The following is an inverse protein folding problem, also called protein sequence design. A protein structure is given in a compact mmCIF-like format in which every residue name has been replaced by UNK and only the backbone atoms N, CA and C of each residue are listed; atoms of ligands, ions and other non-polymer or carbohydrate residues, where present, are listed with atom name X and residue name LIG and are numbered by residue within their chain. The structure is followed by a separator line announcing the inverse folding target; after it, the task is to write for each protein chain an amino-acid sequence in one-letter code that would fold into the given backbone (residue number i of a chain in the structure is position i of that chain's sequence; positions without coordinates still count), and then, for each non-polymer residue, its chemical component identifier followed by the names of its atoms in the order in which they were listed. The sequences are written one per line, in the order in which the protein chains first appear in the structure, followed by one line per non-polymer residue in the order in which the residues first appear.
data_IF_585092308656
#
_entry.id   IF_585092308656
#
_cell.length_a   1.000
_cell.length_b   1.000
_cell.length_c   1.000
_cell.angle_alpha   90.00
_cell.angle_beta   90.00
_cell.angle_gamma   90.00
#
_symmetry.space_group_name_H-M   'P 1'
#
loop_
_entity.id
_entity.type
_entity.pdbx_description
1 polymer ?
#
# COMPACT_ATOMS: atom_id res chain seq x y z
N UNK A 1 30.81 7.27 43.84
CA UNK A 1 31.29 6.10 43.24
C UNK A 1 30.83 6.61 41.45
N UNK A 2 32.36 6.48 41.09
CA UNK A 2 32.65 6.30 39.44
C UNK A 2 32.71 5.10 38.91
N UNK A 3 31.74 4.81 37.38
CA UNK A 3 31.30 3.96 36.84
C UNK A 3 32.99 3.53 36.10
N UNK A 4 33.43 2.73 36.24
CA UNK A 4 34.94 2.44 35.61
C UNK A 4 35.14 2.47 34.06
N UNK A 5 35.98 2.84 33.46
CA UNK A 5 36.12 3.69 32.11
C UNK A 5 36.09 2.38 30.80
N UNK A 6 35.89 1.21 31.64
CA UNK A 6 35.60 -0.48 30.56
C UNK A 6 33.93 -0.63 30.56
N UNK A 7 33.44 0.26 31.39
CA UNK A 7 31.46 0.16 31.37
C UNK A 7 31.09 1.54 30.01
N UNK A 8 31.97 1.96 30.37
CA UNK A 8 31.36 3.36 29.02
C UNK A 8 31.60 3.12 27.60
N UNK A 9 32.83 2.12 27.35
CA UNK A 9 33.29 2.02 26.18
C UNK A 9 32.32 0.50 25.70
N UNK A 10 31.99 0.01 26.50
CA UNK A 10 30.56 -0.88 25.97
C UNK A 10 28.93 -0.52 25.33
N UNK A 11 28.84 0.58 26.18
CA UNK A 11 27.82 0.95 25.89
C UNK A 11 27.80 1.58 24.55
N UNK A 12 29.35 2.71 23.63
CA UNK A 12 29.28 3.37 22.75
C UNK A 12 29.44 2.57 21.64
N UNK A 13 30.13 1.59 21.64
CA UNK A 13 30.65 0.37 20.60
C UNK A 13 29.05 0.14 19.44
N UNK A 14 28.38 -0.41 20.41
CA UNK A 14 26.90 -0.51 19.80
C UNK A 14 26.24 1.18 19.14
N UNK A 15 26.58 1.95 19.68
CA UNK A 15 25.66 3.33 19.42
C UNK A 15 26.76 3.82 17.81
N UNK A 16 28.44 3.67 17.91
CA UNK A 16 29.09 3.82 16.75
C UNK A 16 29.01 2.92 15.38
N UNK A 17 28.74 1.58 16.12
CA UNK A 17 27.93 0.94 14.95
C UNK A 17 26.65 1.01 14.38
N UNK A 18 25.96 1.29 15.09
CA UNK A 18 24.40 1.96 14.90
C UNK A 18 24.38 3.32 13.72
N UNK A 19 25.03 4.34 14.25
CA UNK A 19 25.98 5.73 13.46
C UNK A 19 26.67 5.55 12.14
N UNK A 20 27.63 4.49 11.81
CA UNK A 20 27.74 3.87 10.66
C UNK A 20 26.92 3.36 10.01
N UNK A 21 25.97 2.29 10.07
CA UNK A 21 25.15 1.67 9.72
C UNK A 21 23.90 2.58 8.87
N UNK A 22 23.69 3.91 9.76
CA UNK A 22 22.34 5.08 9.76
C UNK A 22 23.23 6.07 8.45
N UNK A 23 24.61 5.79 8.45
CA UNK A 23 25.57 6.86 8.01
C UNK A 23 25.48 6.03 6.20
N UNK A 24 25.49 4.46 6.28
CA UNK A 24 26.20 3.50 5.08
C UNK A 24 24.38 3.50 4.64
N UNK A 25 23.37 3.60 5.54
CA UNK A 25 21.87 3.90 4.77
C UNK A 25 21.42 4.92 4.41
N UNK A 26 21.78 5.83 4.46
CA UNK A 26 21.97 7.58 3.94
C UNK A 26 22.46 7.58 2.76
N UNK A 27 24.14 7.07 3.00
CA UNK A 27 24.99 7.39 1.57
C UNK A 27 24.14 6.43 0.56
N UNK A 28 23.69 5.04 0.54
CA UNK A 28 23.50 4.10 0.01
C UNK A 28 21.72 4.75 -0.74
N UNK A 29 21.25 5.89 -0.05
CA UNK A 29 19.84 6.38 -0.61
C UNK A 29 20.34 7.37 -1.36
N UNK A 30 21.54 8.36 -1.16
CA UNK A 30 22.04 9.44 -1.88
C UNK A 30 22.68 8.55 -3.07
N UNK A 31 22.89 7.55 -2.82
CA UNK A 31 24.18 7.02 -4.23
C UNK A 31 22.63 6.33 -5.36
N UNK A 32 22.08 5.97 -4.56
CA UNK A 32 20.80 5.45 -5.72
C UNK A 32 20.43 6.60 -5.84
N UNK A 33 19.83 7.61 -5.39
CA UNK A 33 19.17 9.33 -6.10
C UNK A 33 20.06 9.77 -7.14
N UNK A 34 21.81 9.13 -6.76
CA UNK A 34 22.44 10.04 -7.36
C UNK A 34 23.07 9.39 -8.65
N UNK A 35 22.58 8.20 -8.57
CA UNK A 35 22.92 7.00 -9.76
C UNK A 35 21.59 6.77 -11.18
N UNK A 36 20.56 7.15 -10.29
CA UNK A 36 18.80 7.46 -11.16
C UNK A 36 19.33 8.77 -11.68
N UNK A 37 19.84 10.02 -11.62
CA UNK A 37 20.08 11.33 -12.12
C UNK A 37 21.46 11.31 -13.05
N UNK A 38 22.48 10.38 -12.78
CA UNK A 38 23.98 10.60 -13.45
C UNK A 38 23.70 9.35 -14.40
N UNK A 39 23.24 8.57 -14.21
CA UNK A 39 23.83 7.25 -14.88
C UNK A 39 22.22 6.62 -15.96
N UNK A 40 21.16 7.21 -16.13
CA UNK A 40 19.97 6.52 -16.44
C UNK A 40 18.58 7.48 -17.08
N UNK A 41 19.20 8.56 -16.22
CA UNK A 41 17.97 9.43 -17.40
C UNK A 41 16.50 9.96 -16.87
N UNK A 42 15.91 10.98 -16.41
CA UNK A 42 14.70 11.21 -15.55
C UNK A 42 13.12 10.24 -16.14
N UNK A 43 13.85 9.76 -17.59
CA UNK A 43 12.54 9.24 -18.27
C UNK A 43 12.44 7.68 -17.78
N UNK A 44 13.56 7.73 -17.22
CA UNK A 44 13.47 5.95 -17.16
C UNK A 44 12.43 5.72 -15.46
N UNK A 45 12.32 6.58 -15.04
CA UNK A 45 11.84 7.14 -13.74
C UNK A 45 9.97 6.49 -14.23
N UNK A 46 9.81 6.84 -15.26
CA UNK A 46 8.45 6.93 -16.55
C UNK A 46 8.51 5.49 -16.68
N UNK A 47 9.14 4.48 -16.98
CA UNK A 47 9.04 3.45 -17.57
C UNK A 47 8.64 2.16 -17.03
N UNK A 48 7.24 2.30 -17.01
CA UNK A 48 6.28 1.49 -16.40
C UNK A 48 5.07 1.86 -15.52
N UNK A 49 4.95 3.19 -15.76
CA UNK A 49 4.13 4.07 -15.11
C UNK A 49 2.40 4.00 -16.14
N UNK A 50 2.17 3.58 -17.10
CA UNK A 50 1.18 3.59 -18.29
C UNK A 50 0.52 1.75 -17.56
N UNK A 51 1.88 0.74 -17.26
CA UNK A 51 0.48 -0.06 -16.72
C UNK A 51 0.35 -0.05 -15.15
N UNK A 52 1.15 0.44 -14.35
CA UNK A 52 0.42 1.69 -12.95
C UNK A 52 -0.80 2.03 -13.31
N UNK A 53 -0.41 2.91 -13.98
CA UNK A 53 -2.33 3.72 -14.34
C UNK A 53 -3.29 3.42 -14.75
N UNK A 54 -3.33 2.02 -15.88
CA UNK A 54 -4.12 1.07 -16.01
C UNK A 54 -5.15 0.30 -15.30
N UNK A 55 -4.18 -0.34 -14.00
CA UNK A 55 -4.62 -0.68 -12.86
C UNK A 55 -5.47 0.37 -11.89
N UNK A 56 -4.64 1.19 -11.41
CA UNK A 56 -5.01 2.21 -10.59
C UNK A 56 -6.26 2.91 -11.14
N UNK A 57 -6.47 3.28 -12.27
CA UNK A 57 -8.18 4.19 -12.60
C UNK A 57 -9.36 3.32 -12.42
N UNK A 58 -8.94 1.83 -12.79
CA UNK A 58 -10.66 0.55 -12.37
C UNK A 58 -10.19 0.54 -10.62
N UNK A 59 -9.04 0.16 -10.16
CA UNK A 59 -8.85 0.04 -8.52
C UNK A 59 -9.60 1.43 -7.75
N UNK A 60 -8.90 2.27 -8.12
CA UNK A 60 -9.70 3.61 -7.48
C UNK A 60 -11.55 4.31 -8.13
N UNK A 61 -11.37 3.99 -8.75
CA UNK A 61 -12.57 4.11 -9.48
C UNK A 61 -13.88 3.29 -9.09
N UNK A 62 -13.29 1.74 -8.50
CA UNK A 62 -14.78 1.18 -8.16
C UNK A 62 -14.63 1.23 -6.37
N UNK A 63 -13.01 1.67 -6.06
CA UNK A 63 -12.55 1.60 -4.40
C UNK A 63 -13.48 3.11 -3.48
N UNK A 64 -13.40 4.22 -4.76
CA UNK A 64 -13.87 5.45 -4.02
C UNK A 64 -15.71 5.18 -3.46
N UNK A 65 -16.38 5.08 -4.82
CA UNK A 65 -17.84 4.89 -4.68
C UNK A 65 -18.20 4.21 -3.96
N UNK A 66 -17.89 2.45 -4.26
CA UNK A 66 -17.54 1.63 -2.87
C UNK A 66 -18.29 2.08 -1.90
N UNK A 67 -16.92 2.32 -1.22
CA UNK A 67 -16.67 3.37 -0.22
C UNK A 67 -17.60 4.25 0.58
N UNK A 68 -18.44 5.17 -0.16
CA UNK A 68 -19.43 6.49 -0.60
C UNK A 68 -20.34 5.27 0.48
N UNK A 69 -21.41 4.29 -0.68
CA UNK A 69 -22.10 3.60 -0.32
C UNK A 69 -21.94 2.89 0.69
N UNK A 70 -21.01 1.94 1.04
CA UNK A 70 -20.93 1.51 2.48
C UNK A 70 -20.60 2.11 3.58
N UNK A 71 -20.46 3.30 3.30
CA UNK A 71 -20.05 4.23 4.86
C UNK A 71 -21.91 4.65 5.09
N UNK A 72 -22.06 4.94 3.78
CA UNK A 72 -23.57 5.62 4.19
C UNK A 72 -24.01 5.01 4.71
N UNK A 73 -24.62 3.42 4.11
CA UNK A 73 -25.24 2.47 4.79
C UNK A 73 -24.93 2.23 5.86
N UNK A 74 -23.54 2.36 6.25
CA UNK A 74 -22.93 1.74 8.22
C UNK A 74 -23.58 2.98 8.69
N UNK A 75 -23.41 3.94 7.83
CA UNK A 75 -23.38 5.12 9.09
C UNK A 75 -25.15 5.10 9.74
N UNK A 76 -25.99 5.21 8.67
CA UNK A 76 -27.37 4.97 8.68
C UNK A 76 -27.85 3.75 9.57
N UNK A 77 -26.89 2.55 9.00
CA UNK A 77 -27.35 1.44 10.29
C UNK A 77 -26.88 1.30 11.87
N UNK A 78 -25.71 2.49 12.24
CA UNK A 78 -24.95 2.93 13.38
C UNK A 78 -25.75 3.48 13.92
N UNK A 79 -26.27 4.59 12.93
CA UNK A 79 -26.64 5.88 13.90
C UNK A 79 -28.49 5.29 14.18
N UNK A 80 -28.84 4.58 14.08
CA UNK A 80 -30.28 4.22 14.30
C UNK A 80 -30.05 2.51 15.68
N UNK A 81 -29.20 2.15 15.41
CA UNK A 81 -28.61 0.86 16.81
C UNK A 81 -28.06 0.99 17.44
N UNK A 82 -26.78 1.82 17.77
CA UNK A 82 -25.70 1.67 18.30
C UNK A 82 -24.77 3.16 17.97
N UNK A 83 -25.04 4.70 18.97
CA UNK A 83 -24.27 5.67 18.10
C UNK A 83 -23.14 5.37 18.95
N UNK A 84 -22.25 4.65 19.37
CA UNK A 84 -21.05 4.87 20.06
C UNK A 84 -20.16 4.27 18.59
N UNK A 85 -20.76 3.57 18.33
CA UNK A 85 -20.00 2.94 16.89
C UNK A 85 -19.71 3.83 15.24
N UNK A 86 -20.29 4.36 15.29
CA UNK A 86 -20.62 5.77 14.17
C UNK A 86 -18.86 6.29 13.98
N UNK A 87 -17.99 6.52 14.63
CA UNK A 87 -16.43 6.57 14.51
C UNK A 87 -16.33 5.78 14.16
N UNK A 88 -16.61 4.20 13.89
CA UNK A 88 -15.37 2.71 13.61
C UNK A 88 -16.08 2.47 11.81
N UNK A 89 -17.48 2.82 11.81
CA UNK A 89 -18.40 2.98 10.02
C UNK A 89 -16.81 3.14 8.99
N UNK A 90 -16.41 4.37 9.40
CA UNK A 90 -15.43 4.66 7.95
C UNK A 90 -14.51 3.69 7.65
N UNK A 91 -13.81 2.74 8.97
CA UNK A 91 -12.76 1.87 9.02
C UNK A 91 -13.40 0.55 8.36
N UNK A 92 -15.31 0.01 8.64
CA UNK A 92 -14.82 -0.90 8.22
C UNK A 92 -15.79 -0.99 6.81
N UNK A 93 -16.37 0.14 6.48
CA UNK A 93 -16.37 0.62 4.93
C UNK A 93 -15.54 0.41 4.20
N UNK A 94 -14.38 1.01 4.51
CA UNK A 94 -13.16 1.24 4.09
C UNK A 94 -12.34 0.16 3.35
N UNK A 95 -12.81 -1.34 4.69
CA UNK A 95 -12.32 -2.71 4.56
C UNK A 95 -13.21 -3.55 3.61
N UNK A 96 -14.15 -2.82 3.87
CA UNK A 96 -15.39 -4.15 2.90
C UNK A 96 -14.93 -3.34 1.11
N UNK A 97 -15.08 -2.16 0.91
CA UNK A 97 -14.94 -1.53 -0.26
C UNK A 97 -13.34 -1.69 -0.66
N UNK A 98 -12.35 -1.69 0.20
CA UNK A 98 -11.15 -2.32 -0.60
C UNK A 98 -11.20 -4.07 -0.95
N UNK A 99 -11.47 -4.68 -0.19
CA UNK A 99 -11.75 -6.15 -0.60
C UNK A 99 -12.48 -6.56 -1.61
N UNK A 100 -13.46 -5.94 -1.69
CA UNK A 100 -14.55 -5.58 -3.45
C UNK A 100 -13.46 -5.12 -4.38
N UNK A 101 -13.11 -3.57 -4.31
CA UNK A 101 -12.10 -3.62 -5.52
C UNK A 101 -11.05 -4.96 -5.40
N UNK A 102 -9.63 -5.30 -4.68
CA UNK A 102 -8.99 -5.83 -5.19
C UNK A 102 -9.48 -7.33 -5.38
N UNK A 103 -10.90 -8.00 -5.23
CA UNK A 103 -11.13 -8.98 -5.68
C UNK A 103 -11.80 -9.07 -6.97
N UNK A 104 -11.82 -7.74 -7.30
CA UNK A 104 -12.45 -7.00 -8.85
C UNK A 104 -11.26 -7.38 -9.73
N UNK A 105 -10.43 -6.55 -9.55
CA UNK A 105 -9.07 -5.62 -9.96
C UNK A 105 -8.12 -6.66 -9.77
N UNK A 106 -8.28 -7.90 -9.14
CA UNK A 106 -7.15 -8.58 -9.18
C UNK A 106 -6.99 -9.87 -10.74
N UNK A 107 -7.46 -10.07 -11.60
CA UNK A 107 -6.88 -10.65 -12.63
C UNK A 107 -5.94 -9.55 -13.49
N UNK A 108 -6.03 -8.42 -13.53
CA UNK A 108 -5.44 -7.42 -14.54
C UNK A 108 -4.14 -7.29 -13.50
N UNK A 109 -4.04 -7.30 -11.89
CA UNK A 109 -2.88 -6.94 -10.96
C UNK A 109 -1.94 -8.69 -11.26
N UNK A 110 -2.77 -9.28 -10.99
CA UNK A 110 -2.19 -10.31 -11.60
C UNK A 110 -1.82 -10.84 -12.85
N UNK A 111 -2.06 -10.46 -13.95
CA UNK A 111 -1.49 -9.89 -15.58
C UNK A 111 -0.25 -9.03 -15.20
N UNK A 112 -0.34 -8.04 -14.39
CA UNK A 112 0.61 -6.86 -14.84
C UNK A 112 1.55 -7.23 -14.12
N UNK A 113 1.97 -8.11 -12.70
CA UNK A 113 3.09 -8.46 -11.91
C UNK A 113 3.55 -9.77 -12.65
N UNK A 114 2.75 -10.47 -13.22
CA UNK A 114 3.40 -11.60 -14.17
C UNK A 114 4.28 -11.02 -15.83
N UNK A 115 3.70 -10.25 -15.60
CA UNK A 115 4.55 -9.45 -17.13
C UNK A 115 5.71 -8.43 -16.39
N UNK A 116 5.27 -8.14 -15.25
CA UNK A 116 6.28 -6.90 -14.44
C UNK A 116 8.02 -8.34 -14.45
N UNK A 117 7.75 -9.40 -13.92
CA UNK A 117 8.51 -10.46 -13.68
C UNK A 117 9.22 -10.70 -15.08
N UNK A 118 8.51 -11.30 -15.84
CA UNK A 118 8.79 -11.26 -17.30
C UNK A 118 9.72 -10.80 -18.09
N UNK A 119 9.99 -8.89 -17.94
CA UNK A 119 10.36 -7.68 -18.31
C UNK A 119 11.66 -8.03 -17.63
N UNK A 120 12.24 -8.17 -16.59
CA UNK A 120 12.80 -8.53 -15.51
C UNK A 120 13.98 -9.80 -15.73
N UNK A 121 13.42 -10.91 -16.06
CA UNK A 121 14.21 -12.15 -16.32
C UNK A 121 14.29 -12.44 -18.16
N UNK A 122 13.97 -11.47 -18.70
CA UNK A 122 13.81 -11.85 -20.33
C UNK A 122 13.83 -9.85 -21.10
N UNK A 123 15.42 -9.06 -20.54
CA UNK A 123 15.76 -8.44 -20.89
C UNK A 123 16.26 -8.14 -22.72
N UNK A 124 15.38 -7.64 -23.37
CA UNK A 124 15.36 -7.22 -24.99
C UNK A 124 14.26 -7.65 -25.55
N UNK A 125 13.32 -8.65 -24.87
CA UNK A 125 12.03 -8.74 -25.56
C UNK A 125 11.00 -7.67 -25.44
N UNK A 126 9.89 -7.69 -25.96
CA UNK A 126 8.96 -6.77 -26.06
C UNK A 126 7.82 -8.14 -25.07
N UNK A 127 7.82 -7.03 -24.18
CA UNK A 127 6.85 -7.79 -23.11
C UNK A 127 5.37 -8.02 -23.47
N UNK A 128 4.96 -9.56 -23.28
CA UNK A 128 3.48 -9.75 -23.92
C UNK A 128 2.13 -8.60 -23.20
N UNK A 129 1.33 -8.19 -24.11
CA UNK A 129 0.63 -7.05 -23.17
C UNK A 129 -0.16 -7.74 -22.44
N UNK A 130 -0.67 -6.77 -21.34
CA UNK A 130 -1.42 -7.40 -20.29
C UNK A 130 -2.53 -8.33 -20.30
N UNK A 131 -3.67 -8.38 -21.37
CA UNK A 131 -4.50 -9.48 -22.06
C UNK A 131 -3.66 -10.28 -22.75
N UNK A 132 -2.62 -10.45 -23.32
CA UNK A 132 -2.33 -11.28 -23.84
C UNK A 132 -1.85 -12.03 -22.71
N UNK A 133 -0.58 -12.00 -21.96
CA UNK A 133 -0.43 -12.49 -20.46
C UNK A 133 -1.52 -13.32 -19.92
N UNK A 134 -3.04 -12.22 -19.43
CA UNK A 134 -3.76 -12.98 -19.08
C UNK A 134 -4.44 -14.19 -19.96
N UNK A 135 -4.75 -13.90 -21.24
CA UNK A 135 -4.91 -14.87 -22.24
C UNK A 135 -3.98 -16.21 -22.33
N UNK A 136 -2.72 -16.16 -22.24
CA UNK A 136 -1.64 -16.75 -21.86
C UNK A 136 -1.37 -17.71 -20.73
N UNK A 137 -1.99 -17.13 -19.51
CA UNK A 137 -2.10 -17.65 -18.12
C UNK A 137 -3.34 -19.00 -18.39
N UNK A 138 -4.49 -18.15 -19.03
CA UNK A 138 -5.70 -18.89 -19.30
C UNK A 138 -5.55 -20.22 -20.07
N UNK A 139 -4.36 -20.29 -21.25
CA UNK A 139 -4.78 -20.83 -22.16
C UNK A 139 -3.48 -22.30 -21.59
N UNK A 140 -2.08 -22.01 -21.17
CA UNK A 140 -1.66 -22.67 -20.57
C UNK A 140 -2.03 -23.76 -19.89
N UNK A 141 -3.09 -23.37 -18.46
CA UNK A 141 -3.77 -24.05 -17.77
C UNK A 141 -4.46 -25.13 -18.79
N UNK A 142 -5.12 -24.47 -19.52
CA UNK A 142 -6.22 -25.18 -20.35
C UNK A 142 -5.14 -26.64 -21.01
N UNK A 143 -3.88 -26.70 -21.25
CA UNK A 143 -2.82 -27.25 -22.20
C UNK A 143 -2.45 -28.82 -21.33
N UNK A 144 -2.33 -27.84 -20.07
CA UNK A 144 -1.44 -29.09 -18.71
C UNK A 144 -2.22 -30.14 -17.95
N UNK A 145 -3.81 -29.26 -18.25
CA UNK A 145 -4.54 -30.01 -17.11
C UNK A 145 -5.68 -31.74 -17.82
N UNK A 146 -5.36 -33.02 -17.35
CA UNK A 146 -6.09 -33.92 -18.07
C UNK A 146 -7.28 -34.26 -17.15
N UNK A 147 -7.86 -32.85 -16.32
CA UNK A 147 -9.13 -32.92 -15.56
C UNK A 147 -10.02 -31.79 -15.63
N UNK A 148 -11.25 -32.04 -16.89
CA UNK A 148 -12.20 -31.31 -17.16
C UNK A 148 -12.80 -30.39 -16.24
N UNK A 149 -12.43 -29.89 -14.75
CA UNK A 149 -12.83 -29.13 -13.84
C UNK A 149 -12.42 -27.57 -14.38
N UNK A 150 -13.79 -26.89 -14.94
CA UNK A 150 -13.35 -25.11 -15.34
C UNK A 150 -13.06 -24.42 -13.87
N UNK A 151 -13.69 -24.70 -12.74
CA UNK A 151 -14.33 -23.82 -11.85
C UNK A 151 -11.86 -23.95 -11.38
N UNK A 152 -11.17 -25.51 -11.66
CA UNK A 152 -9.69 -25.35 -11.18
C UNK A 152 -9.14 -24.18 -11.75
N UNK A 153 -9.87 -23.56 -13.01
CA UNK A 153 -8.65 -23.16 -14.20
C UNK A 153 -9.05 -21.54 -13.92
N UNK A 154 -10.65 -21.13 -13.50
CA UNK A 154 -10.61 -19.56 -13.16
C UNK A 154 -9.94 -19.19 -11.85
N UNK A 155 -9.78 -20.24 -10.86
CA UNK A 155 -8.83 -20.19 -9.38
C UNK A 155 -7.76 -19.91 -9.30
N UNK A 156 -7.18 -20.03 -10.72
CA UNK A 156 -5.69 -19.41 -10.80
C UNK A 156 -5.40 -17.67 -10.99
N UNK A 157 -6.82 -17.44 -11.33
CA UNK A 157 -6.57 -16.03 -11.81
C UNK A 157 -6.45 -15.30 -10.51
N UNK A 158 -6.85 -16.06 -8.69
CA UNK A 158 -6.98 -15.38 -8.06
C UNK A 158 -5.95 -16.26 -7.02
N UNK A 159 -4.58 -16.27 -7.45
CA UNK A 159 -4.07 -17.25 -7.02
C UNK A 159 -2.58 -16.01 -6.23
N UNK A 160 -2.77 -15.77 -4.77
CA UNK A 160 -2.54 -14.28 -4.38
C UNK A 160 -3.54 -13.48 -3.64
N UNK A 161 -4.77 -13.31 -4.02
CA UNK A 161 -5.20 -12.27 -3.73
C UNK A 161 -5.22 -12.49 -2.15
N UNK A 162 -5.47 -13.54 -1.63
CA UNK A 162 -5.31 -13.42 0.20
C UNK A 162 -3.90 -12.86 0.96
N UNK A 163 -2.68 -12.88 -0.07
CA UNK A 163 -1.59 -11.70 0.44
C UNK A 163 -2.05 -10.41 0.21
N UNK A 164 -2.54 -10.06 -0.91
CA UNK A 164 -2.64 -9.17 -1.59
C UNK A 164 -3.99 -8.13 -0.32
N UNK A 165 -4.86 -9.09 -0.28
CA UNK A 165 -6.17 -8.80 1.34
C UNK A 165 -5.38 -8.50 2.42
N UNK A 166 -4.63 -9.12 3.20
CA UNK A 166 -3.66 -9.37 4.08
C UNK A 166 -2.68 -7.67 4.40
N UNK A 167 -2.63 -7.02 3.51
CA UNK A 167 -1.92 -6.11 3.20
C UNK A 167 -2.94 -4.67 2.80
N UNK A 168 -3.85 -4.86 1.97
CA UNK A 168 -4.15 -3.83 1.73
C UNK A 168 -5.61 -3.43 2.86
N UNK A 169 -6.09 -4.51 2.86
CA UNK A 169 -7.21 -4.28 4.09
C UNK A 169 -6.86 -3.32 5.07
N UNK A 170 -6.06 -4.02 6.20
CA UNK A 170 -5.58 -2.88 7.31
C UNK A 170 -4.63 -1.72 7.25
N UNK A 171 -4.53 -1.51 5.81
CA UNK A 171 -3.67 -0.12 5.66
C UNK A 171 -5.20 0.58 5.37
N UNK A 172 -6.10 0.07 4.63
CA UNK A 172 -7.26 0.99 4.17
C UNK A 172 -8.11 1.38 5.74
N UNK A 173 -7.99 0.25 6.79
CA UNK A 173 -9.15 0.17 7.69
C UNK A 173 -8.19 1.45 8.47
N UNK A 174 -6.89 1.62 8.61
CA UNK A 174 -6.25 2.88 9.66
C UNK A 174 -5.92 4.13 8.66
N UNK A 175 -6.42 3.87 7.02
CA UNK A 175 -6.16 4.92 6.66
C UNK A 175 -7.29 5.85 6.44
N UNK A 176 -8.63 5.05 6.45
CA UNK A 176 -9.88 5.73 6.79
C UNK A 176 -10.33 6.17 8.23
N UNK A 177 -9.71 5.20 9.07
CA UNK A 177 -9.79 5.76 10.66
C UNK A 177 -9.46 7.12 10.72
N UNK A 178 -8.06 7.36 10.46
CA UNK A 178 -7.07 8.78 10.85
C UNK A 178 -8.10 9.89 9.39
N UNK A 179 -8.10 10.12 8.28
CA UNK A 179 -8.35 10.67 7.34
C UNK A 179 -9.78 11.43 7.99
N UNK A 180 -10.95 10.45 8.09
CA UNK A 180 -12.10 11.24 8.29
C UNK A 180 -12.04 12.25 9.68
N UNK A 181 -11.18 11.64 10.84
CA UNK A 181 -10.75 12.83 12.03
C UNK A 181 -10.42 14.03 11.48
N UNK A 182 -9.13 13.71 11.35
CA UNK A 182 -8.21 14.55 10.74
C UNK A 182 -8.81 15.45 9.35
N UNK A 183 -9.72 15.22 8.68
CA UNK A 183 -10.10 16.11 8.12
C UNK A 183 -11.25 16.60 8.55
N UNK A 184 -12.11 16.33 9.27
CA UNK A 184 -13.11 17.18 10.08
C UNK A 184 -12.21 18.14 10.95
N UNK A 185 -10.86 18.03 11.84
CA UNK A 185 -10.34 19.05 12.36
C UNK A 185 -9.74 19.95 11.85
N UNK A 186 -9.14 19.43 10.05
CA UNK A 186 -8.57 20.62 9.10
C UNK A 186 -9.96 21.34 8.78
N UNK A 187 -11.20 20.85 8.65
CA UNK A 187 -11.88 21.52 7.79
C UNK A 187 -12.54 22.64 8.79
N UNK A 188 -12.84 22.16 10.20
CA UNK A 188 -12.77 22.98 11.35
C UNK A 188 -12.34 24.26 11.53
N UNK A 189 -11.01 23.83 11.33
CA UNK A 189 -9.75 25.30 11.48
C UNK A 189 -10.36 26.55 9.72
N UNK A 190 -10.71 26.07 9.58
CA UNK A 190 -10.82 27.04 7.97
C UNK A 190 -12.30 27.59 7.90
N UNK A 191 -13.12 27.41 9.26
CA UNK A 191 -14.25 28.08 9.06
C UNK A 191 -14.68 29.64 7.98
N UNK A 192 -15.54 29.74 7.29
CA UNK A 192 -16.58 30.85 6.30
C UNK A 192 -15.55 30.68 5.57
N UNK A 193 -14.31 30.78 5.27
CA UNK A 193 -13.47 30.82 4.33
C UNK A 193 -13.25 30.45 3.16
N UNK A 194 -14.47 29.69 2.93
CA UNK A 194 -13.97 28.07 1.44
C UNK A 194 -14.12 28.46 1.00
N UNK A 195 -12.59 28.64 0.53
CA UNK A 195 -12.37 28.58 -1.14
C UNK A 195 -12.51 27.35 -1.11
N UNK A 196 -12.43 26.81 -2.79
CA UNK A 196 -12.44 25.23 -3.49
C UNK A 196 -10.62 24.81 -2.84
N UNK A 197 -9.65 25.60 -3.30
CA UNK A 197 -8.27 25.52 -2.84
C UNK A 197 -8.34 25.00 -1.39
N UNK A 198 -8.89 25.98 -0.48
CA UNK A 198 -8.76 25.69 1.15
C UNK A 198 -9.32 24.00 1.25
N UNK A 199 -10.46 24.28 0.69
CA UNK A 199 -10.59 22.32 0.67
C UNK A 199 -10.04 21.21 0.21
N UNK A 200 -9.48 21.75 -0.67
CA UNK A 200 -8.75 20.78 -1.71
C UNK A 200 -7.03 20.78 -0.77
N UNK A 201 -6.61 21.67 -0.06
CA UNK A 201 -5.90 21.71 0.63
C UNK A 201 -6.04 20.92 2.07
N UNK A 202 -6.88 21.20 2.60
CA UNK A 202 -7.23 20.07 4.05
C UNK A 202 -7.31 18.74 3.61
N UNK A 203 -8.12 18.01 2.52
CA UNK A 203 -8.40 17.25 1.97
C UNK A 203 -7.14 16.49 1.54
N UNK A 204 -6.08 17.05 1.16
CA UNK A 204 -4.71 16.80 0.57
C UNK A 204 -4.17 16.26 1.83
N UNK A 205 -4.01 17.33 3.06
CA UNK A 205 -3.10 16.98 3.97
C UNK A 205 -3.89 16.07 4.79
N UNK A 206 -4.86 15.86 5.10
CA UNK A 206 -5.82 14.80 6.11
C UNK A 206 -5.48 13.38 5.01
N UNK A 207 -5.07 13.54 3.95
CA UNK A 207 -4.92 11.59 3.25
C UNK A 207 -3.77 11.98 3.06
N UNK A 208 -2.54 12.89 3.09
CA UNK A 208 -1.00 12.87 3.23
C UNK A 208 -1.20 12.25 4.91
N UNK A 209 -1.22 12.85 5.93
CA UNK A 209 -1.18 12.29 7.51
C UNK A 209 -1.55 10.88 7.33
N UNK A 210 -3.30 10.63 6.88
CA UNK A 210 -3.78 9.02 7.27
C UNK A 210 -2.67 8.23 6.19
N UNK A 211 -2.52 8.59 5.33
CA UNK A 211 -1.97 7.34 4.03
C UNK A 211 -0.48 7.40 4.92
N UNK A 212 0.27 8.50 5.59
CA UNK A 212 1.89 8.42 6.31
C UNK A 212 1.38 7.33 7.36
N UNK A 213 0.57 7.34 8.40
CA UNK A 213 0.33 7.06 9.45
C UNK A 213 -0.04 5.36 9.30
N UNK A 214 -1.16 4.79 7.94
CA UNK A 214 -1.21 3.88 7.62
C UNK A 214 -0.38 3.37 7.30
N UNK A 215 1.13 3.72 6.22
CA UNK A 215 2.11 3.33 5.98
C UNK A 215 3.40 2.61 6.77
N UNK A 216 3.27 3.77 8.21
CA UNK A 216 4.27 3.60 9.09
C UNK A 216 3.95 2.59 10.10
N UNK A 217 2.21 2.27 10.73
CA UNK A 217 1.83 1.69 11.28
C UNK A 217 1.77 -0.16 10.83
N UNK A 218 1.56 -0.20 9.01
CA UNK A 218 1.54 -1.33 8.70
C UNK A 218 2.79 -2.15 8.38
N UNK A 219 3.75 -0.90 8.61
CA UNK A 219 5.39 -1.47 8.06
C UNK A 219 6.05 -2.85 9.24
N UNK A 220 5.50 -2.98 9.94
CA UNK A 220 6.34 -3.86 10.57
C UNK A 220 5.16 -5.37 9.90
N UNK A 221 4.26 -5.09 9.41
CA UNK A 221 3.80 -6.70 9.05
C UNK A 221 4.20 -6.59 7.47
N UNK A 222 4.31 -5.65 6.92
CA UNK A 222 5.31 -5.82 5.68
C UNK A 222 6.31 -6.01 5.27
N UNK A 223 7.24 -5.56 6.53
CA UNK A 223 8.62 -6.33 7.03
C UNK A 223 8.47 -8.03 6.58
N UNK A 224 7.67 -8.69 7.72
CA UNK A 224 7.70 -10.06 7.78
C UNK A 224 6.59 -10.55 6.55
N UNK A 225 6.20 -9.73 5.82
CA UNK A 225 5.96 -10.63 4.23
C UNK A 225 7.17 -10.64 3.02
N UNK A 226 7.76 -9.61 3.71
CA UNK A 226 8.64 -9.55 2.33
C UNK A 226 9.62 -10.68 3.26
N UNK A 227 9.94 -10.51 3.96
CA UNK A 227 11.32 -11.93 5.02
C UNK A 227 10.87 -13.06 4.36
N UNK A 228 9.03 -13.64 4.41
CA UNK A 228 8.98 -14.55 4.08
C UNK A 228 8.79 -14.71 2.35
N UNK A 229 9.03 -13.56 1.63
CA UNK A 229 8.66 -13.39 -0.02
C UNK A 229 10.40 -13.74 0.14
N UNK A 230 11.53 -13.20 0.36
CA UNK A 230 12.62 -13.73 0.15
C UNK A 230 13.21 -14.84 0.58
N UNK A 231 12.65 -15.47 1.50
CA UNK A 231 13.43 -16.91 1.47
C UNK A 231 13.12 -18.03 0.78
N UNK A 232 14.77 -18.39 1.05
CA UNK A 232 14.92 -19.09 -0.19
C UNK A 232 14.81 -20.54 -0.07
N UNK A 233 14.65 -20.73 1.17
CA UNK A 233 14.09 -22.08 1.44
C UNK A 233 12.74 -22.22 1.14
N UNK A 234 11.85 -23.19 0.70
CA UNK A 234 10.54 -23.46 0.13
C UNK A 234 10.08 -24.07 1.34
N UNK A 235 10.32 -24.99 1.73
CA UNK A 235 10.53 -25.74 3.38
C UNK A 235 10.11 -24.68 4.28
N UNK A 236 11.04 -23.96 4.21
CA UNK A 236 10.66 -22.54 5.71
C UNK A 236 9.95 -21.86 5.48
N UNK A 237 9.85 -21.57 4.06
CA UNK A 237 8.92 -20.34 3.77
C UNK A 237 7.27 -20.61 3.97
N UNK A 238 7.17 -22.05 3.83
CA UNK A 238 5.89 -22.85 4.26
C UNK A 238 5.37 -22.78 5.64
N UNK A 239 6.41 -22.66 6.67
CA UNK A 239 6.35 -23.42 7.96
C UNK A 239 6.64 -21.66 8.91
N UNK A 240 6.48 -20.67 7.91
CA UNK A 240 6.94 -19.26 8.47
C UNK A 240 5.79 -18.92 9.10
N UNK A 241 5.51 -18.51 10.14
CA UNK A 241 3.88 -17.58 11.06
C UNK A 241 4.61 -16.20 10.69
N UNK A 242 3.49 -15.31 10.51
CA UNK A 242 3.66 -13.94 10.70
C UNK A 242 4.07 -13.59 11.89
N UNK A 243 3.88 -14.18 13.17
CA UNK A 243 3.80 -13.90 14.47
C UNK A 243 5.74 -14.60 15.00
N UNK A 244 5.92 -15.42 14.30
CA UNK A 244 7.23 -15.89 14.20
C UNK A 244 8.52 -15.12 13.64
N UNK A 245 8.12 -14.58 12.18
CA UNK A 245 9.00 -13.67 11.56
C UNK A 245 8.91 -12.17 12.05
N UNK A 246 8.24 -12.17 12.77
CA UNK A 246 7.95 -10.81 13.85
C UNK A 246 8.88 -10.65 14.96
N UNK A 247 8.51 -11.68 15.74
CA UNK A 247 9.53 -12.26 16.99
C UNK A 247 11.22 -12.34 16.39
N UNK A 248 11.34 -13.31 15.38
CA UNK A 248 12.78 -12.86 14.76
C UNK A 248 13.29 -12.03 14.36
N UNK A 249 12.55 -10.70 13.77
CA UNK A 249 12.71 -9.81 13.72
C UNK A 249 12.96 -8.40 14.93
N UNK A 250 12.46 -9.04 15.67
CA UNK A 250 12.20 -8.08 16.79
C UNK A 250 13.36 -8.76 17.54
N UNK A 251 14.00 -9.90 17.39
CA UNK A 251 15.42 -10.56 18.38
C UNK A 251 16.88 -10.35 17.25
N UNK A 252 16.41 -9.92 16.00
CA UNK A 252 17.86 -9.56 15.35
C UNK A 252 18.17 -8.47 15.51
N UNK A 253 16.98 -7.63 15.00
CA UNK A 253 17.03 -5.88 15.33
C UNK A 253 16.10 -5.19 15.78
N UNK A 254 15.31 -5.65 16.33
CA UNK A 254 14.72 -4.50 17.47
C UNK A 254 13.91 -3.63 16.92
N UNK A 255 13.45 -2.96 16.88
CA UNK A 255 12.26 -1.76 16.51
C UNK A 255 12.84 -1.29 15.55
N UNK A 256 14.47 -1.35 15.19
CA UNK A 256 15.27 -0.89 13.57
C UNK A 256 14.92 -1.75 12.40
N UNK A 257 14.58 -2.91 13.03
CA UNK A 257 14.41 -3.93 12.00
C UNK A 257 13.27 -4.29 11.72
N UNK A 258 12.27 -3.80 12.66
CA UNK A 258 10.51 -3.66 11.75
C UNK A 258 9.75 -2.56 11.46
N UNK A 259 10.46 -1.36 11.32
CA UNK A 259 10.39 0.02 10.59
C UNK A 259 11.32 0.01 9.76
N UNK A 260 12.08 -1.10 8.76
CA UNK A 260 12.94 -0.86 8.15
C UNK A 260 12.41 -0.19 7.03
N UNK A 261 12.80 0.77 6.27
CA UNK A 261 11.96 0.91 4.75
C UNK A 261 10.54 1.72 5.14
N UNK A 262 10.39 1.92 6.28
CA UNK A 262 9.52 2.98 6.71
C UNK A 262 9.18 4.68 6.37
N UNK A 263 10.77 5.07 5.75
CA UNK A 263 10.76 6.34 4.85
C UNK A 263 10.24 6.47 3.61
N UNK A 264 10.94 5.66 2.51
CA UNK A 264 10.64 4.95 1.29
C UNK A 264 8.58 5.03 1.22
N UNK A 265 8.10 3.93 2.19
CA UNK A 265 7.17 3.59 2.54
C UNK A 265 6.21 4.97 2.50
N UNK A 266 6.39 5.76 3.44
CA UNK A 266 5.66 7.10 3.89
C UNK A 266 6.04 7.79 3.03
N UNK A 267 6.52 7.73 2.31
CA UNK A 267 7.23 9.27 1.25
C UNK A 267 6.43 8.90 -0.27
N UNK A 268 5.69 7.36 -0.20
CA UNK A 268 5.40 7.46 -1.77
C UNK A 268 3.83 7.42 -0.72
N UNK A 269 3.14 6.78 0.21
CA UNK A 269 2.08 6.66 0.43
C UNK A 269 1.36 7.80 1.07
N UNK A 270 1.83 8.75 1.48
CA UNK A 270 1.08 9.90 2.13
C UNK A 270 0.89 11.22 0.77
N UNK A 271 2.15 11.39 -0.25
CA UNK A 271 1.42 11.87 -1.16
C UNK A 271 0.61 11.19 -1.95
N UNK A 272 0.46 10.08 -2.52
CA UNK A 272 -0.50 8.98 -3.09
C UNK A 272 -1.77 9.43 -2.47
N UNK A 273 -2.24 9.09 -1.22
CA UNK A 273 -3.37 8.96 -0.79
C UNK A 273 -3.70 10.64 -0.78
N UNK A 274 -3.46 11.85 -0.43
CA UNK A 274 -3.67 12.89 -0.57
C UNK A 274 -4.21 13.35 -2.10
N UNK A 275 -3.79 13.04 -2.76
CA UNK A 275 -3.77 13.38 -4.43
C UNK A 275 -4.97 12.40 -4.68
N UNK A 276 -5.23 11.16 -4.48
CA UNK A 276 -6.35 10.30 -4.27
C UNK A 276 -7.65 10.97 -4.10
N UNK A 277 -7.55 11.36 -2.70
CA UNK A 277 -8.77 11.92 -1.83
C UNK A 277 -9.12 13.19 -2.31
N UNK A 278 -7.74 14.01 -2.75
CA UNK A 278 -8.35 15.74 -3.09
C UNK A 278 -9.39 15.50 -4.89
N UNK A 279 -8.47 14.66 -5.44
CA UNK A 279 -9.11 14.62 -7.13
C UNK A 279 -10.35 14.08 -6.35
N UNK A 280 -10.36 13.11 -5.61
CA UNK A 280 -12.04 12.73 -5.93
C UNK A 280 -13.03 13.86 -5.17
N UNK A 281 -12.72 14.46 -4.30
CA UNK A 281 -13.63 15.50 -4.03
C UNK A 281 -13.42 16.69 -4.80
N UNK A 282 -12.65 16.93 -5.39
CA UNK A 282 -13.03 17.78 -6.98
C UNK A 282 -14.30 17.03 -7.74
N UNK A 283 -13.70 16.16 -8.29
CA UNK A 283 -14.61 15.18 -9.27
C UNK A 283 -16.00 14.97 -8.70
N UNK A 284 -16.61 14.26 -7.32
CA UNK A 284 -17.66 15.05 -6.83
C UNK A 284 -18.36 16.32 -6.87
N UNK A 285 -17.35 17.41 -6.88
CA UNK A 285 -18.22 18.42 -6.66
C UNK A 285 -18.47 18.91 -7.88
N UNK A 286 -17.67 18.80 -9.00
CA UNK A 286 -17.93 19.00 -10.42
C UNK A 286 -19.15 18.56 -10.98
N UNK A 287 -19.27 16.94 -10.68
CA UNK A 287 -20.33 15.86 -10.93
C UNK A 287 -21.59 16.25 -10.22
N UNK A 288 -21.91 16.64 -9.05
CA UNK A 288 -23.15 17.26 -8.06
C UNK A 288 -23.54 18.73 -8.65
N UNK A 289 -22.94 19.61 -9.19
CA UNK A 289 -22.51 20.89 -9.14
C UNK A 289 -23.51 20.64 -11.24
N UNK A 290 -23.07 19.75 -12.00
CA UNK A 290 -23.42 19.14 -13.21
C UNK A 290 -25.17 19.03 -13.31
N UNK A 291 -25.11 18.04 -12.43
CA UNK A 291 -26.23 17.40 -11.97
C UNK A 291 -27.41 18.29 -10.96
N UNK A 292 -27.00 19.33 -10.77
CA UNK A 292 -28.01 20.36 -10.07
C UNK A 292 -28.81 21.58 -11.09
N UNK A 293 -28.00 21.36 -12.18
CA UNK A 293 -28.65 22.36 -13.42
C UNK A 293 -29.46 21.47 -14.53
#
# INVERSE_FOLDING_TARGET
MEASPTEERVFQLPYEALRSHREYLYHLQSEFCRRIHLDEGFARLWRGTNAGLALAVPTVGIYLPCYDVFRDQLEEFTAQNIPSMTPYAPLVAGSMARSLACTTCYPIELARTRMQAFKEVNTGKKPPGVWKTLFDVISHVKSTSTVPNNLQNYRVLWTGLGAQLARDVPFSAICWSTLEPVRRRLLSLTGDESNAATVLGANFSAGFVAGSLAAATTCPLDVAKTRRQIEKDPARALRMTTRQTLMEVWRDGRMKGLFMGVGPRVGRAGPSVGIVVSFYEVVKYVLHHNYAT
#
